data_IF_593379642528
#
_entry.id   IF_593379642528
#
_cell.length_a   1.000
_cell.length_b   1.000
_cell.length_c   1.000
_cell.angle_alpha   90.00
_cell.angle_beta   90.00
_cell.angle_gamma   90.00
#
_symmetry.space_group_name_H-M   'P 1'
#
loop_
_entity.id
_entity.type
_entity.pdbx_description
1 polymer ?
#
# COMPACT_ATOMS: atom_id res chain seq x y z
N UNK A 1 -10.45 -7.86 -13.74
CA UNK A 1 -9.29 -6.45 -14.28
C UNK A 1 -8.00 -7.11 -13.10
N UNK A 2 -7.31 -6.91 -13.68
CA UNK A 2 -5.70 -7.02 -12.77
C UNK A 2 -5.30 -5.35 -12.12
N UNK A 3 -5.45 -5.30 -10.99
CA UNK A 3 -5.24 -3.85 -10.61
C UNK A 3 -4.75 -3.98 -8.96
N UNK A 4 -4.37 -2.98 -8.86
CA UNK A 4 -3.39 -2.80 -7.28
C UNK A 4 -4.28 -1.97 -6.57
N UNK A 5 -4.57 -2.65 -5.16
CA UNK A 5 -5.05 -1.65 -4.32
C UNK A 5 -4.15 -1.04 -3.15
N UNK A 6 -4.35 0.65 -3.40
CA UNK A 6 -2.96 1.14 -2.28
C UNK A 6 -4.31 1.89 -1.22
N UNK A 7 -4.22 1.48 -0.10
CA UNK A 7 -4.74 2.48 1.11
C UNK A 7 -3.39 3.17 2.28
N UNK A 8 -3.97 3.90 3.19
CA UNK A 8 -3.30 4.05 4.19
C UNK A 8 -3.67 3.35 5.75
N UNK A 9 -3.03 2.82 6.33
CA UNK A 9 -3.60 2.33 7.35
C UNK A 9 -2.71 3.10 8.84
N UNK A 10 -3.97 2.73 9.78
CA UNK A 10 -3.27 4.40 11.00
C UNK A 10 -3.08 3.52 12.67
N UNK A 11 -2.43 3.80 12.97
CA UNK A 11 -1.96 3.08 14.53
C UNK A 11 -2.09 4.35 15.44
N UNK A 12 -2.64 4.22 16.32
CA UNK A 12 -2.63 5.65 17.56
C UNK A 12 -3.45 6.51 17.16
N UNK A 13 -4.50 6.80 16.55
CA UNK A 13 -5.26 7.62 15.61
C UNK A 13 -4.41 8.06 14.48
N UNK A 14 -3.98 9.30 14.30
CA UNK A 14 -3.56 10.06 13.64
C UNK A 14 -2.05 10.16 13.47
N UNK A 15 -1.55 9.52 14.97
CA UNK A 15 -0.15 9.87 14.78
C UNK A 15 0.83 9.21 13.99
N UNK A 16 0.39 8.11 13.69
CA UNK A 16 1.20 6.89 12.66
C UNK A 16 0.36 6.60 11.80
N UNK A 17 1.14 6.18 10.80
CA UNK A 17 0.61 5.57 9.10
C UNK A 17 1.60 4.81 8.82
N UNK A 18 0.69 3.63 8.14
CA UNK A 18 1.66 3.09 6.95
C UNK A 18 0.86 2.81 5.70
N UNK A 19 1.34 2.85 4.63
CA UNK A 19 1.28 2.16 3.41
C UNK A 19 0.86 0.57 3.03
N UNK A 20 -0.22 0.80 2.69
CA UNK A 20 -0.79 -0.80 2.30
C UNK A 20 -1.34 -1.17 0.99
N UNK A 21 -0.43 -2.50 0.52
CA UNK A 21 -0.42 -2.48 -1.04
C UNK A 21 -0.90 -3.86 -1.36
N UNK A 22 -1.85 -4.08 -2.24
CA UNK A 22 -2.59 -5.55 -2.41
C UNK A 22 -2.11 -5.57 -3.99
N UNK A 23 -1.28 -6.22 -4.44
CA UNK A 23 -0.44 -6.56 -5.82
C UNK A 23 -0.38 -7.53 -6.58
N UNK A 24 -1.75 -7.86 -7.54
CA UNK A 24 -1.58 -8.81 -8.10
C UNK A 24 -0.04 -9.71 -8.79
N UNK A 25 0.10 -11.14 -8.20
CA UNK A 25 1.21 -11.81 -7.88
C UNK A 25 1.90 -11.45 -8.94
N UNK A 26 2.17 -11.29 -10.73
CA UNK A 26 2.41 -11.33 -11.38
C UNK A 26 3.40 -9.52 -11.66
N UNK A 27 2.83 -8.90 -10.59
CA UNK A 27 3.35 -7.55 -10.64
C UNK A 27 5.00 -7.49 -9.45
N UNK A 28 5.57 -6.28 -9.51
CA UNK A 28 6.69 -6.39 -8.52
C UNK A 28 6.29 -5.31 -7.57
N UNK A 29 6.60 -5.47 -6.56
CA UNK A 29 6.53 -4.33 -5.47
C UNK A 29 7.44 -2.68 -5.44
N UNK A 30 7.09 -1.84 -5.12
CA UNK A 30 7.80 -0.77 -4.81
C UNK A 30 9.13 -0.94 -3.51
N UNK A 31 9.99 -0.45 -3.92
CA UNK A 31 11.07 -0.54 -2.71
C UNK A 31 10.56 -0.10 -1.34
N UNK A 32 10.82 -0.82 -0.34
CA UNK A 32 11.00 -0.03 1.06
C UNK A 32 9.19 -0.91 1.61
N UNK A 33 8.70 -2.16 0.28
CA UNK A 33 7.33 -2.83 0.80
C UNK A 33 7.82 -4.43 1.69
N UNK A 34 7.75 -4.13 2.29
CA UNK A 34 7.78 -6.00 3.05
C UNK A 34 6.32 -7.12 2.94
N UNK A 35 6.34 -7.81 2.77
CA UNK A 35 5.34 -9.15 2.07
C UNK A 35 4.77 -9.25 3.71
N UNK A 36 3.20 -9.59 3.45
CA UNK A 36 3.07 -9.78 5.04
C UNK A 36 2.10 -11.23 4.78
N UNK A 37 2.38 -12.22 5.22
CA UNK A 37 1.82 -13.45 5.75
C UNK A 37 -0.19 -12.98 6.06
N UNK A 38 -0.89 -11.87 6.47
CA UNK A 38 -2.13 -11.73 6.88
C UNK A 38 -2.79 -11.93 5.75
N UNK A 39 -2.48 -12.14 4.29
CA UNK A 39 -3.54 -11.96 3.41
C UNK A 39 -3.56 -13.13 2.80
N UNK A 40 -4.40 -14.36 3.27
CA UNK A 40 -4.71 -15.62 1.88
C UNK A 40 -5.82 -15.37 0.81
N UNK A 41 -5.36 -14.22 0.09
CA UNK A 41 -5.47 -14.11 -1.61
C UNK A 41 -4.77 -14.70 -2.29
N UNK A 42 -5.06 -15.60 -3.22
CA UNK A 42 -4.57 -16.65 -4.19
C UNK A 42 -4.23 -15.71 -5.47
N UNK A 43 -4.39 -14.50 -5.74
CA UNK A 43 -4.04 -13.78 -6.84
C UNK A 43 -3.20 -12.51 -6.48
N UNK A 44 -3.24 -12.54 -5.42
CA UNK A 44 -2.40 -11.00 -4.66
C UNK A 44 -1.64 -11.26 -4.12
N UNK A 45 -0.60 -10.58 -3.13
CA UNK A 45 0.25 -10.27 -2.24
C UNK A 45 -0.22 -9.27 -1.57
N UNK A 46 0.24 -9.14 -0.55
CA UNK A 46 -0.71 -7.77 0.18
C UNK A 46 1.12 -7.63 1.13
N UNK A 47 1.39 -6.69 0.87
CA UNK A 47 2.62 -5.83 1.04
C UNK A 47 2.56 -4.59 2.05
N UNK A 48 3.04 -3.86 3.08
CA UNK A 48 3.39 -2.92 3.86
C UNK A 48 4.72 -2.24 4.12
N UNK A 49 4.63 -0.84 3.97
CA UNK A 49 5.66 -0.45 4.35
C UNK A 49 5.91 -0.17 6.12
N UNK A 50 7.42 0.47 6.33
CA UNK A 50 7.72 0.80 7.81
C UNK A 50 6.16 1.82 8.07
N UNK A 51 6.28 2.02 9.61
CA UNK A 51 5.13 3.07 9.88
C UNK A 51 6.20 4.41 10.36
N UNK A 52 5.19 5.58 9.55
CA UNK A 52 5.84 6.98 9.41
C UNK A 52 4.85 7.66 10.26
N UNK A 53 5.58 8.35 10.86
CA UNK A 53 5.21 9.45 12.01
C UNK A 53 4.31 10.52 11.16
N UNK A 54 2.90 10.63 11.37
CA UNK A 54 2.15 11.36 10.80
C UNK A 54 1.87 11.45 8.97
N UNK A 55 0.88 12.15 8.79
CA UNK A 55 -0.06 11.94 7.40
C UNK A 55 1.01 12.15 5.92
N UNK A 56 1.79 13.32 6.17
CA UNK A 56 2.79 13.90 5.23
C UNK A 56 3.61 12.89 4.52
N UNK A 57 4.67 12.20 5.38
CA UNK A 57 4.98 10.88 5.40
C UNK A 57 4.88 9.94 4.13
N UNK A 58 3.96 9.35 5.33
CA UNK A 58 3.00 8.62 4.57
C UNK A 58 2.16 8.77 3.12
N UNK A 59 1.76 9.96 3.10
CA UNK A 59 1.68 10.38 2.18
C UNK A 59 2.42 10.31 0.77
N UNK A 60 3.47 11.09 0.89
CA UNK A 60 4.71 10.54 0.32
C UNK A 60 5.00 9.40 -0.50
N UNK A 61 5.02 8.59 0.61
CA UNK A 61 5.19 7.31 0.02
C UNK A 61 4.21 6.45 -0.52
N UNK A 62 2.65 6.68 -0.65
CA UNK A 62 1.64 6.15 -1.04
C UNK A 62 1.67 6.84 -2.39
N UNK A 63 2.25 8.41 -2.73
CA UNK A 63 2.15 9.15 -4.01
C UNK A 63 3.15 8.47 -4.66
N UNK A 64 4.44 7.71 -4.38
CA UNK A 64 5.92 7.43 -4.81
C UNK A 64 5.46 5.49 -5.14
N UNK A 65 4.42 5.14 -4.74
CA UNK A 65 4.02 3.53 -4.83
C UNK A 65 2.64 3.69 -5.96
N UNK A 66 2.04 5.01 -5.65
CA UNK A 66 1.08 5.09 -7.19
C UNK A 66 2.24 5.71 -8.52
N UNK A 67 3.09 6.47 -8.12
CA UNK A 67 3.66 6.72 -9.70
C UNK A 67 4.60 5.41 -10.15
N UNK A 68 4.79 4.71 -9.18
CA UNK A 68 5.53 3.44 -9.45
C UNK A 68 4.77 2.55 -10.42
N UNK A 69 3.51 2.03 -9.80
CA UNK A 69 2.72 1.73 -10.86
C UNK A 69 1.95 2.25 -12.03
N UNK A 70 1.68 3.69 -12.08
CA UNK A 70 1.32 4.28 -13.17
C UNK A 70 2.22 4.16 -14.27
N UNK A 71 3.80 3.94 -13.65
CA UNK A 71 5.12 4.37 -14.94
C UNK A 71 5.35 2.85 -15.63
N UNK A 72 4.31 1.88 -14.80
CA UNK A 72 4.29 0.63 -15.27
C UNK A 72 2.68 -0.08 -16.15
N UNK A 73 2.05 1.22 -16.36
CA UNK A 73 0.63 1.17 -16.86
C UNK A 73 -0.11 -0.06 -16.09
N UNK A 74 -0.21 -0.08 -14.69
CA UNK A 74 -0.70 -1.06 -13.95
C UNK A 74 -1.92 -0.13 -13.65
N UNK A 75 -2.98 -0.42 -13.53
CA UNK A 75 -4.02 0.75 -12.99
C UNK A 75 -4.40 0.15 -11.57
N UNK A 76 -4.56 0.88 -11.03
CA UNK A 76 -4.76 1.46 -9.51
C UNK A 76 -5.91 1.89 -9.01
N UNK A 77 -6.50 1.35 -7.91
CA UNK A 77 -7.13 1.81 -6.98
C UNK A 77 -6.84 2.22 -5.61
N UNK A 78 -6.31 3.69 -5.93
CA UNK A 78 -6.11 4.80 -4.38
C UNK A 78 -7.26 5.01 -3.28
N UNK A 79 -7.52 4.34 -2.40
CA UNK A 79 -8.47 4.62 -1.13
C UNK A 79 -7.40 5.66 -0.48
N UNK A 80 -8.29 6.51 -0.43
CA UNK A 80 -7.98 8.23 0.65
C UNK A 80 -8.68 7.60 2.31
N UNK A 81 -8.87 6.70 1.85
CA UNK A 81 -9.34 5.98 3.16
C UNK A 81 -8.43 5.28 4.16
N UNK A 82 -8.24 5.80 5.77
CA UNK A 82 -7.47 5.50 6.61
C UNK A 82 -8.08 3.96 7.31
N UNK A 83 -7.14 3.04 7.01
CA UNK A 83 -8.28 1.68 7.76
C UNK A 83 -7.22 1.51 9.15
N UNK A 84 -7.91 1.13 10.05
CA UNK A 84 -7.53 0.59 11.34
C UNK A 84 -6.82 -0.81 10.91
N UNK A 85 -5.28 -1.25 11.38
CA UNK A 85 -4.91 -2.47 11.25
C UNK A 85 -5.77 -3.15 11.85
N UNK A 86 -6.15 -4.40 10.54
CA UNK A 86 -6.71 -5.54 11.33
C UNK A 86 -5.57 -6.70 12.06
#
# INVERSE_FOLDING_TARGET
>A
MTYCELWLESKGGLAQFRVALLVPKEFEQPEGFTLTDTQHDTDKKFYVSEWYDGIAKAKKAIDAAAKFYSDRDLKFLYFREIRKPK
#
